data_IF_671731276708
#
_entry.id   IF_671731276708
#
_cell.length_a   1.000
_cell.length_b   1.000
_cell.length_c   1.000
_cell.angle_alpha   90.00
_cell.angle_beta   90.00
_cell.angle_gamma   90.00
#
_symmetry.space_group_name_H-M   'P 1'
#
loop_
_entity.id
_entity.type
_entity.pdbx_description
1 polymer ?
#
# COMPACT_ATOMS: atom_id res chain seq x y z
N UNK A 1 42.21 -31.70 -77.61
CA UNK A 1 42.66 -31.82 -78.98
C UNK A 1 44.41 -32.11 -79.01
N UNK A 2 44.69 -33.40 -79.68
CA UNK A 2 45.41 -33.67 -78.77
C UNK A 2 46.84 -33.14 -80.06
N UNK A 3 48.11 -32.84 -79.32
CA UNK A 3 49.45 -31.83 -80.03
C UNK A 3 49.23 -32.41 -81.52
N UNK A 4 49.44 -33.83 -81.80
CA UNK A 4 49.46 -34.60 -82.98
C UNK A 4 48.18 -33.75 -84.39
N UNK A 5 47.27 -33.42 -83.78
CA UNK A 5 45.78 -32.92 -84.40
C UNK A 5 46.11 -31.52 -84.65
N UNK A 6 46.41 -31.00 -83.82
CA UNK A 6 47.25 -29.42 -84.32
C UNK A 6 47.90 -29.22 -85.23
N UNK A 7 49.48 -30.10 -85.03
CA UNK A 7 50.47 -29.84 -85.98
C UNK A 7 49.70 -30.62 -87.25
N UNK A 8 48.96 -31.30 -87.46
CA UNK A 8 48.38 -31.94 -88.59
C UNK A 8 47.53 -30.80 -89.03
N UNK A 9 46.81 -29.93 -88.49
CA UNK A 9 45.53 -29.08 -88.83
C UNK A 9 46.73 -27.60 -88.86
N UNK A 10 47.79 -26.97 -88.67
CA UNK A 10 48.46 -26.15 -88.95
C UNK A 10 49.36 -26.23 -90.30
N UNK A 11 49.91 -27.54 -90.62
CA UNK A 11 50.35 -27.95 -91.82
C UNK A 11 49.18 -27.93 -92.85
N UNK A 12 48.28 -28.33 -92.86
CA UNK A 12 47.24 -28.02 -93.52
C UNK A 12 46.63 -26.83 -94.20
N UNK A 13 46.82 -26.48 -92.71
CA UNK A 13 46.38 -24.78 -92.93
C UNK A 13 47.42 -23.62 -93.88
N UNK A 14 48.95 -24.02 -93.59
CA UNK A 14 50.19 -23.45 -94.30
C UNK A 14 49.63 -24.03 -96.15
N UNK A 15 49.64 -25.07 -96.14
CA UNK A 15 49.57 -25.38 -97.55
C UNK A 15 48.48 -25.17 -98.37
N UNK A 16 47.30 -24.65 -97.30
CA UNK A 16 45.95 -23.98 -98.28
C UNK A 16 46.00 -22.59 -98.45
N UNK A 17 47.06 -21.95 -97.15
CA UNK A 17 47.18 -20.70 -97.30
C UNK A 17 47.88 -20.47 -98.59
N UNK A 18 48.80 -21.01 -99.17
CA UNK A 18 49.48 -21.03 -100.52
C UNK A 18 48.80 -21.28 -101.71
N UNK A 19 47.75 -22.48 -101.49
CA UNK A 19 46.51 -22.69 -102.67
C UNK A 19 45.36 -21.69 -102.72
N UNK A 20 44.81 -21.13 -101.84
CA UNK A 20 43.94 -20.06 -101.79
C UNK A 20 44.41 -18.87 -102.70
N UNK A 21 45.70 -18.56 -102.45
CA UNK A 21 46.47 -17.42 -103.18
C UNK A 21 46.22 -17.79 -104.80
N UNK A 22 45.94 -18.53 -104.94
CA UNK A 22 45.97 -19.30 -106.65
C UNK A 22 44.53 -19.25 -107.30
N UNK A 23 43.46 -19.50 -106.51
CA UNK A 23 42.09 -20.34 -106.27
C UNK A 23 41.01 -19.28 -106.55
N UNK A 24 41.44 -17.57 -106.35
CA UNK A 24 40.37 -16.80 -106.85
C UNK A 24 40.48 -15.78 -107.73
N UNK A 25 40.47 -16.13 -109.15
CA UNK A 25 40.88 -15.12 -110.46
C UNK A 25 40.44 -14.12 -110.59
N UNK A 26 40.92 -13.29 -109.42
CA UNK A 26 40.77 -11.84 -109.25
C UNK A 26 41.63 -11.11 -108.82
N UNK A 27 42.52 -9.86 -109.48
CA UNK A 27 43.54 -9.12 -109.56
C UNK A 27 43.69 -8.44 -107.98
N UNK A 28 43.40 -9.32 -107.03
CA UNK A 28 44.05 -8.64 -105.67
C UNK A 28 45.46 -8.64 -105.97
N UNK A 29 45.93 -7.39 -105.06
CA UNK A 29 47.54 -7.59 -104.86
C UNK A 29 48.19 -8.67 -104.24
N UNK A 30 49.41 -9.58 -104.88
CA UNK A 30 49.74 -10.44 -104.26
C UNK A 30 50.13 -10.91 -102.99
N UNK A 31 48.83 -11.23 -102.20
CA UNK A 31 49.41 -11.62 -100.60
C UNK A 31 50.21 -12.46 -100.97
N UNK A 32 51.70 -12.82 -100.26
CA UNK A 32 52.35 -13.60 -100.45
C UNK A 32 51.70 -14.21 -98.65
N UNK A 33 51.96 -15.47 -98.91
CA UNK A 33 51.76 -16.23 -97.64
C UNK A 33 53.78 -16.40 -96.78
N UNK A 34 54.03 -15.45 -96.40
CA UNK A 34 55.42 -15.65 -95.55
C UNK A 34 55.46 -16.46 -94.59
N UNK A 35 56.66 -17.64 -94.33
CA UNK A 35 56.75 -17.72 -93.28
C UNK A 35 56.90 -17.20 -92.11
N UNK A 36 56.70 -16.04 -91.88
CA UNK A 36 56.88 -14.68 -90.84
C UNK A 36 55.66 -14.59 -90.90
N UNK A 37 54.43 -14.47 -91.59
CA UNK A 37 52.93 -14.80 -91.78
C UNK A 37 51.84 -15.40 -91.12
N UNK A 38 52.67 -16.73 -90.89
CA UNK A 38 52.59 -17.68 -90.82
C UNK A 38 52.96 -18.40 -89.00
N UNK A 39 54.14 -17.53 -88.88
CA UNK A 39 54.40 -16.99 -86.99
C UNK A 39 53.93 -16.02 -86.27
N UNK A 40 53.07 -15.49 -86.96
CA UNK A 40 52.73 -14.00 -86.09
C UNK A 40 50.95 -15.26 -86.44
N UNK A 41 50.71 -15.96 -87.21
CA UNK A 41 48.98 -16.60 -87.07
C UNK A 41 49.35 -17.27 -85.49
N UNK A 42 50.12 -18.30 -85.38
CA UNK A 42 50.59 -19.03 -84.50
C UNK A 42 50.16 -18.19 -83.26
N UNK A 43 51.62 -16.93 -83.17
CA UNK A 43 51.20 -15.80 -81.98
C UNK A 43 50.02 -15.39 -81.73
N UNK A 44 49.55 -14.93 -82.44
CA UNK A 44 48.16 -14.60 -82.24
C UNK A 44 46.97 -15.50 -81.91
N UNK A 45 47.11 -16.43 -82.86
CA UNK A 45 46.59 -17.80 -82.13
C UNK A 45 46.57 -18.07 -79.89
N UNK A 46 47.95 -18.27 -79.87
CA UNK A 46 48.71 -18.36 -78.48
C UNK A 46 47.88 -17.07 -77.86
N UNK A 47 48.33 -16.47 -78.22
CA UNK A 47 47.47 -14.95 -77.48
C UNK A 47 45.61 -15.41 -77.48
N UNK A 48 44.79 -15.20 -77.93
CA UNK A 48 43.59 -15.68 -78.34
C UNK A 48 43.35 -16.98 -77.73
N UNK A 49 44.22 -17.96 -77.51
CA UNK A 49 43.54 -19.35 -76.88
C UNK A 49 44.00 -18.81 -75.24
N UNK A 50 45.35 -18.29 -75.21
CA UNK A 50 45.40 -17.63 -73.93
C UNK A 50 44.04 -16.38 -72.91
N UNK A 51 43.60 -15.86 -73.85
CA UNK A 51 42.66 -14.86 -73.36
C UNK A 51 41.34 -15.48 -73.25
N UNK A 52 40.88 -16.41 -74.33
CA UNK A 52 39.90 -17.73 -73.68
C UNK A 52 40.03 -18.76 -72.80
N UNK A 53 41.47 -19.19 -72.87
CA UNK A 53 41.38 -19.77 -71.04
C UNK A 53 41.05 -18.90 -70.16
N UNK A 54 41.84 -17.15 -70.00
CA UNK A 54 41.54 -16.74 -68.84
C UNK A 54 39.91 -16.19 -68.60
N UNK A 55 39.20 -15.99 -69.80
CA UNK A 55 38.15 -15.66 -69.90
C UNK A 55 37.11 -16.99 -69.37
N UNK A 56 37.53 -18.24 -69.77
CA UNK A 56 36.88 -19.14 -68.97
C UNK A 56 36.94 -19.31 -67.43
N UNK A 57 38.14 -19.09 -67.40
CA UNK A 57 38.91 -19.36 -65.92
C UNK A 57 37.91 -18.62 -65.02
N UNK A 58 38.15 -17.07 -65.79
CA UNK A 58 36.96 -16.38 -64.85
C UNK A 58 35.92 -16.39 -64.53
N UNK A 59 35.16 -17.19 -65.56
CA UNK A 59 33.86 -17.66 -65.83
C UNK A 59 33.48 -18.96 -64.66
N UNK A 60 34.26 -20.11 -64.56
CA UNK A 60 34.53 -20.72 -63.39
C UNK A 60 34.38 -20.40 -62.57
N UNK A 61 35.74 -19.37 -62.40
CA UNK A 61 36.00 -18.80 -60.44
C UNK A 61 34.79 -18.40 -60.19
N UNK A 62 34.00 -17.48 -60.95
CA UNK A 62 32.67 -16.64 -60.85
C UNK A 62 31.65 -17.60 -60.07
N UNK A 63 31.42 -18.52 -61.04
CA UNK A 63 30.16 -19.41 -60.64
C UNK A 63 30.66 -20.25 -59.41
N UNK A 64 31.56 -21.13 -59.07
CA UNK A 64 32.22 -21.37 -58.37
C UNK A 64 32.01 -20.64 -56.87
N UNK A 65 32.80 -19.06 -56.36
CA UNK A 65 32.14 -18.38 -56.02
C UNK A 65 30.62 -18.05 -55.58
N UNK A 66 29.61 -18.00 -56.74
CA UNK A 66 28.37 -17.98 -56.57
C UNK A 66 27.86 -19.60 -56.05
N UNK A 67 28.51 -20.09 -56.07
CA UNK A 67 28.12 -21.62 -55.96
C UNK A 67 27.94 -21.86 -54.47
N UNK A 68 28.97 -21.54 -53.99
CA UNK A 68 29.92 -21.08 -52.64
C UNK A 68 28.72 -20.46 -51.71
N UNK A 69 28.02 -19.62 -52.43
CA UNK A 69 27.53 -18.26 -51.39
C UNK A 69 26.14 -18.95 -51.30
N UNK A 70 25.51 -19.67 -52.68
CA UNK A 70 24.84 -19.86 -52.37
C UNK A 70 24.40 -21.29 -51.26
N UNK A 71 25.40 -22.40 -51.32
CA UNK A 71 25.18 -23.21 -50.38
C UNK A 71 25.52 -22.46 -48.87
N UNK A 72 26.14 -22.02 -48.96
CA UNK A 72 26.07 -21.24 -47.43
C UNK A 72 25.16 -20.31 -47.06
N UNK A 73 24.19 -19.83 -47.63
CA UNK A 73 22.83 -18.81 -47.68
C UNK A 73 21.63 -20.07 -47.38
N UNK A 74 22.02 -21.08 -48.17
CA UNK A 74 20.88 -22.23 -47.87
C UNK A 74 21.37 -22.82 -46.38
N UNK A 75 22.55 -23.22 -45.83
CA UNK A 75 22.77 -23.28 -44.77
C UNK A 75 22.43 -22.40 -43.65
N UNK A 76 22.27 -21.44 -43.92
CA UNK A 76 21.88 -20.44 -42.58
C UNK A 76 20.30 -20.37 -42.83
N UNK A 77 19.78 -20.29 -43.96
CA UNK A 77 18.41 -20.32 -44.30
C UNK A 77 17.82 -21.82 -43.11
N UNK A 78 18.61 -23.25 -43.36
CA UNK A 78 17.84 -24.08 -42.54
C UNK A 78 17.77 -23.69 -40.87
N UNK A 79 19.18 -23.03 -40.91
CA UNK A 79 19.60 -22.50 -39.47
C UNK A 79 18.68 -21.89 -38.61
N UNK A 80 18.20 -20.53 -39.66
CA UNK A 80 17.05 -19.43 -39.22
C UNK A 80 15.86 -20.11 -38.84
N UNK A 81 15.27 -20.92 -40.17
CA UNK A 81 14.13 -21.87 -39.84
C UNK A 81 13.87 -22.30 -38.51
N UNK A 82 14.56 -23.31 -38.00
CA UNK A 82 15.08 -23.86 -36.84
C UNK A 82 14.81 -22.98 -35.80
N UNK A 83 15.98 -21.82 -35.67
CA UNK A 83 15.72 -20.69 -34.67
C UNK A 83 14.26 -20.31 -34.56
N UNK A 84 13.82 -19.83 -35.83
CA UNK A 84 12.78 -19.52 -35.65
C UNK A 84 11.46 -19.91 -34.64
N UNK A 85 11.59 -21.67 -35.25
CA UNK A 85 11.00 -22.64 -34.66
C UNK A 85 10.98 -22.37 -33.02
N UNK A 86 12.24 -22.07 -32.76
CA UNK A 86 12.42 -22.34 -31.14
C UNK A 86 12.05 -20.64 -30.49
N UNK A 87 11.98 -20.17 -31.58
CA UNK A 87 11.76 -18.52 -30.92
C UNK A 87 10.32 -18.31 -31.06
N UNK A 88 9.09 -18.94 -31.83
CA UNK A 88 7.69 -18.82 -31.87
C UNK A 88 7.45 -20.02 -30.54
N UNK A 89 8.07 -21.29 -30.27
CA UNK A 89 7.86 -22.03 -29.17
C UNK A 89 7.88 -21.06 -27.75
N UNK A 90 8.85 -20.57 -27.46
CA UNK A 90 9.17 -18.90 -26.24
C UNK A 90 8.21 -18.25 -26.64
N UNK A 91 7.94 -17.52 -27.55
CA UNK A 91 6.78 -16.50 -27.52
C UNK A 91 5.30 -17.16 -27.18
N UNK A 92 5.09 -18.56 -28.02
CA UNK A 92 4.25 -19.12 -26.39
C UNK A 92 4.09 -19.20 -25.63
N UNK A 93 5.25 -19.77 -24.81
CA UNK A 93 5.38 -19.90 -23.12
C UNK A 93 5.42 -18.96 -22.49
N UNK A 94 5.81 -17.24 -22.99
CA UNK A 94 5.89 -16.36 -22.49
C UNK A 94 4.48 -15.82 -22.51
N UNK A 95 3.49 -15.81 -23.76
CA UNK A 95 2.35 -15.80 -23.77
C UNK A 95 1.35 -15.81 -22.58
N UNK A 96 1.75 -17.54 -22.49
CA UNK A 96 0.69 -18.26 -21.10
C UNK A 96 1.46 -17.74 -20.10
N UNK A 97 2.42 -17.58 -19.48
CA UNK A 97 2.85 -16.80 -18.72
C UNK A 97 2.88 -15.30 -18.20
N UNK A 98 2.32 -14.85 -19.50
CA UNK A 98 1.97 -13.50 -19.09
C UNK A 98 0.66 -13.41 -18.87
N UNK A 99 -0.18 -14.21 -19.50
CA UNK A 99 -1.57 -14.03 -19.44
C UNK A 99 -2.29 -14.85 -17.81
N UNK A 100 -1.19 -15.92 -16.98
CA UNK A 100 -1.16 -16.23 -16.07
C UNK A 100 -1.23 -15.10 -14.46
N UNK A 101 -0.28 -14.42 -15.10
CA UNK A 101 0.01 -12.54 -14.33
C UNK A 101 -1.26 -11.88 -14.49
N UNK A 102 -1.78 -12.26 -15.58
CA UNK A 102 -3.28 -11.01 -15.72
C UNK A 102 -4.06 -11.76 -14.34
N UNK A 103 -4.70 -13.04 -14.42
CA UNK A 103 -5.61 -13.69 -13.81
C UNK A 103 -5.24 -13.29 -12.70
N UNK A 104 -3.69 -13.70 -12.08
CA UNK A 104 -3.13 -13.78 -10.59
C UNK A 104 -3.77 -12.17 -10.32
N UNK A 105 -3.66 -10.97 -10.66
CA UNK A 105 -3.47 -9.60 -10.35
C UNK A 105 -4.80 -8.88 -10.30
N UNK A 106 -5.72 -9.77 -11.27
CA UNK A 106 -6.84 -9.40 -11.03
C UNK A 106 -7.66 -10.02 -9.92
N UNK A 107 -7.41 -11.01 -9.71
CA UNK A 107 -7.59 -11.26 -8.17
C UNK A 107 -7.35 -10.85 -7.00
N UNK A 108 -5.78 -10.38 -7.24
CA UNK A 108 -5.55 -9.49 -6.00
C UNK A 108 -6.29 -8.49 -5.84
N UNK A 109 -6.67 -7.81 -7.23
CA UNK A 109 -6.82 -5.98 -6.87
C UNK A 109 -8.59 -6.34 -6.57
N UNK A 110 -8.87 -7.60 -7.40
CA UNK A 110 -10.54 -7.64 -6.30
C UNK A 110 -10.13 -7.86 -4.86
N UNK A 111 -9.63 -8.43 -4.66
CA UNK A 111 -9.19 -8.84 -2.44
C UNK A 111 -8.64 -7.63 -2.43
N UNK A 112 -7.50 -6.63 -2.68
CA UNK A 112 -7.71 -5.46 -2.01
C UNK A 112 -8.34 -4.91 -2.38
N UNK A 113 -9.45 -4.40 -3.10
CA UNK A 113 -10.53 -3.65 -2.97
C UNK A 113 -11.16 -3.86 -2.24
N UNK A 114 -11.94 -5.61 -1.73
CA UNK A 114 -12.75 -5.93 -0.51
C UNK A 114 -12.05 -5.44 0.69
N UNK A 115 -10.47 -5.59 0.77
CA UNK A 115 -10.12 -5.09 2.07
C UNK A 115 -9.87 -3.51 2.22
N UNK A 116 -10.04 -2.84 1.29
CA UNK A 116 -9.86 -1.44 1.40
C UNK A 116 -11.44 -1.03 1.80
N UNK A 117 -12.63 -1.48 1.26
CA UNK A 117 -14.08 -1.30 1.48
C UNK A 117 -14.29 -1.61 3.06
N UNK A 118 -13.54 -2.44 3.37
CA UNK A 118 -13.48 -3.12 4.93
C UNK A 118 -12.91 -2.36 6.27
N UNK A 119 -11.20 -1.64 5.44
CA UNK A 119 -10.72 -0.82 6.21
C UNK A 119 -11.62 0.60 6.01
N UNK A 120 -12.20 1.22 5.09
CA UNK A 120 -13.35 1.95 4.97
C UNK A 120 -14.48 2.00 6.00
N UNK A 121 -15.05 0.74 5.77
CA UNK A 121 -16.48 0.76 6.99
C UNK A 121 -15.40 0.57 8.42
N UNK A 122 -14.53 0.30 9.33
CA UNK A 122 -13.93 0.23 10.13
C UNK A 122 -13.52 1.62 10.42
N UNK A 123 -12.81 2.57 9.67
CA UNK A 123 -12.85 3.93 9.83
C UNK A 123 -14.05 4.42 10.53
N UNK A 124 -15.56 4.04 9.55
CA UNK A 124 -16.75 5.21 10.26
C UNK A 124 -16.86 4.42 11.59
N UNK A 125 -16.77 4.06 12.02
CA UNK A 125 -17.16 2.75 12.92
C UNK A 125 -16.24 3.10 13.99
N UNK A 126 -14.78 3.24 13.88
CA UNK A 126 -14.03 3.89 14.78
C UNK A 126 -13.74 5.56 14.67
N UNK A 127 -14.87 6.56 13.97
CA UNK A 127 -15.08 7.89 13.91
C UNK A 127 -16.25 7.68 14.32
N UNK A 128 -17.65 7.34 14.68
CA UNK A 128 -18.71 7.26 15.12
C UNK A 128 -18.26 7.21 16.50
N UNK A 129 -17.45 6.24 16.89
CA UNK A 129 -17.27 6.14 18.40
C UNK A 129 -16.33 7.16 19.28
N UNK A 130 -15.51 7.67 18.65
CA UNK A 130 -14.63 8.50 18.90
C UNK A 130 -15.74 9.85 19.41
N UNK A 131 -16.51 9.98 18.08
CA UNK A 131 -17.71 11.04 18.51
C UNK A 131 -18.34 11.15 19.79
N UNK A 132 -18.81 9.93 19.71
CA UNK A 132 -19.69 9.55 21.00
C UNK A 132 -18.88 9.71 21.73
N UNK A 133 -17.92 8.97 22.48
CA UNK A 133 -17.23 9.06 23.06
C UNK A 133 -16.53 10.85 23.84
N UNK A 134 -16.59 11.21 22.92
CA UNK A 134 -16.09 12.85 22.90
C UNK A 134 -17.67 13.75 23.20
N UNK A 135 -18.72 13.03 22.96
CA UNK A 135 -20.14 13.67 23.53
C UNK A 135 -20.03 13.29 24.59
N UNK A 136 -19.92 12.29 25.40
CA UNK A 136 -19.93 11.68 26.75
C UNK A 136 -19.39 12.49 27.90
N UNK A 137 -17.51 12.63 27.44
CA UNK A 137 -16.64 13.24 27.64
C UNK A 137 -16.85 14.43 28.40
N UNK A 138 -17.61 15.64 27.29
CA UNK A 138 -18.34 16.63 27.37
C UNK A 138 -18.70 17.05 28.56
N UNK A 139 -19.93 15.94 28.31
CA UNK A 139 -20.84 16.06 29.47
C UNK A 139 -20.53 15.76 30.53
N UNK A 140 -19.55 14.65 30.77
CA UNK A 140 -19.41 14.17 32.20
C UNK A 140 -18.37 15.39 32.45
N UNK A 141 -17.76 15.77 31.88
CA UNK A 141 -16.65 16.77 32.34
C UNK A 141 -17.21 18.09 32.85
N UNK A 142 -18.52 18.20 32.10
CA UNK A 142 -19.32 19.61 32.31
C UNK A 142 -20.01 19.22 33.98
N UNK A 143 -21.06 18.02 34.13
CA UNK A 143 -21.52 17.63 35.42
C UNK A 143 -20.08 17.89 36.20
N UNK A 144 -19.11 17.34 36.14
CA UNK A 144 -17.80 17.16 37.45
C UNK A 144 -17.15 18.36 37.35
N UNK A 145 -17.47 19.27 36.95
CA UNK A 145 -17.18 20.57 37.02
C UNK A 145 -18.39 21.35 37.69
N UNK A 146 -19.45 20.90 37.61
CA UNK A 146 -20.51 21.27 39.13
C UNK A 146 -20.38 20.93 40.26
N UNK A 147 -19.75 19.50 40.21
CA UNK A 147 -19.57 19.14 41.42
C UNK A 147 -18.34 19.69 42.36
N UNK A 148 -16.76 20.35 41.27
CA UNK A 148 -15.90 20.39 42.06
C UNK A 148 -16.14 21.56 43.01
N UNK A 149 -17.23 22.71 43.02
CA UNK A 149 -16.99 23.64 43.85
C UNK A 149 -17.87 23.77 45.05
N UNK A 150 -18.49 22.46 45.37
CA UNK A 150 -19.59 21.86 46.31
C UNK A 150 -18.45 21.12 47.05
N UNK A 151 -17.64 20.31 46.70
CA UNK A 151 -16.71 19.27 47.45
C UNK A 151 -15.47 20.50 47.71
N UNK A 152 -15.06 21.33 47.47
CA UNK A 152 -13.60 22.47 47.58
C UNK A 152 -14.43 23.76 48.75
N UNK A 153 -15.77 23.41 48.58
CA UNK A 153 -16.62 24.40 49.69
C UNK A 153 -17.15 23.93 50.83
N UNK A 154 -16.99 22.85 51.02
CA UNK A 154 -17.60 21.65 51.87
C UNK A 154 -16.36 21.24 52.40
N UNK A 155 -14.79 20.89 52.00
CA UNK A 155 -13.67 20.99 52.60
C UNK A 155 -13.48 22.40 53.24
N UNK A 156 -13.37 23.50 52.41
CA UNK A 156 -13.04 25.45 53.12
C UNK A 156 -14.02 25.17 54.27
N UNK A 157 -14.90 24.94 54.85
CA UNK A 157 -16.12 24.78 55.99
C UNK A 157 -16.07 23.61 56.69
N UNK A 158 -15.01 23.06 56.62
CA UNK A 158 -14.05 21.79 57.80
C UNK A 158 -13.35 22.60 57.87
N UNK A 159 -12.26 23.23 57.44
CA UNK A 159 -11.28 24.01 57.45
C UNK A 159 -11.28 25.10 58.62
N UNK A 160 -12.51 26.15 58.60
CA UNK A 160 -12.78 26.84 59.10
C UNK A 160 -12.75 26.44 60.62
N UNK A 161 -13.31 25.52 60.51
CA UNK A 161 -13.96 24.82 62.17
C UNK A 161 -12.45 24.58 62.74
N UNK A 162 -12.14 25.66 63.72
CA UNK A 162 -11.48 25.70 64.82
C UNK A 162 -12.05 25.03 65.81
N UNK A 163 -10.52 24.29 66.76
CA UNK A 163 -11.07 23.31 67.77
C UNK A 163 -11.76 24.20 68.98
N UNK A 164 -11.29 25.35 69.24
CA UNK A 164 -12.24 26.32 70.43
C UNK A 164 -13.50 26.56 69.76
N UNK A 165 -14.17 26.72 68.74
CA UNK A 165 -15.54 27.02 68.08
C UNK A 165 -16.25 25.74 68.46
N UNK A 166 -15.81 24.20 68.34
CA UNK A 166 -16.39 22.94 68.16
C UNK A 166 -16.22 22.42 70.17
N UNK A 167 -15.79 23.41 70.76
CA UNK A 167 -15.49 23.60 72.19
C UNK A 167 -16.63 24.11 73.17
N UNK A 168 -16.20 25.25 72.55
CA UNK A 168 -17.80 26.06 72.79
C UNK A 168 -19.27 25.38 72.15
N UNK A 169 -19.40 24.87 71.14
CA UNK A 169 -20.46 24.82 70.59
C UNK A 169 -21.18 22.94 71.77
N UNK A 170 -19.66 22.73 71.91
CA UNK A 170 -20.24 21.50 72.77
C UNK A 170 -20.58 21.66 74.22
N UNK A 171 -20.09 22.66 74.71
CA UNK A 171 -20.18 22.98 76.40
C UNK A 171 -21.68 23.93 76.16
N UNK A 172 -22.27 24.53 75.81
CA UNK A 172 -23.62 24.62 75.79
C UNK A 172 -24.67 23.80 76.42
N UNK A 173 -25.63 24.07 77.60
CA UNK A 173 -26.50 23.34 78.34
C UNK A 173 -27.44 22.40 77.55
N UNK A 174 -28.09 23.86 76.54
CA UNK A 174 -29.55 23.62 75.64
C UNK A 174 -28.64 23.83 74.23
N UNK A 175 -29.61 23.14 73.43
CA UNK A 175 -28.87 24.22 71.97
C UNK A 175 -30.01 25.45 71.58
N UNK A 176 -29.26 26.50 70.85
CA UNK A 176 -29.94 27.45 70.48
C UNK A 176 -30.66 26.89 69.15
N UNK A 177 -32.20 27.19 68.34
CA UNK A 177 -33.42 27.04 67.68
C UNK A 177 -32.39 27.36 66.52
N UNK A 178 -32.41 25.60 66.09
CA UNK A 178 -31.84 25.02 64.83
C UNK A 178 -30.30 24.74 65.04
N UNK A 179 -29.45 25.16 65.62
CA UNK A 179 -28.35 24.14 65.95
C UNK A 179 -28.29 22.63 66.29
N UNK A 180 -29.75 22.56 66.90
CA UNK A 180 -29.88 21.02 66.66
C UNK A 180 -30.47 19.92 65.37
N UNK A 181 -30.85 21.11 64.40
CA UNK A 181 -30.96 20.51 64.17
C UNK A 181 -29.86 20.25 62.46
N UNK A 182 -28.77 21.29 62.75
CA UNK A 182 -27.34 21.16 62.23
C UNK A 182 -26.71 19.66 62.91
N UNK A 183 -26.85 19.46 64.52
CA UNK A 183 -26.10 18.70 64.82
C UNK A 183 -26.33 17.26 64.77
N UNK A 184 -28.26 17.40 64.32
CA UNK A 184 -28.54 15.87 64.16
C UNK A 184 -27.92 15.40 62.19
N UNK A 185 -28.24 16.29 61.58
CA UNK A 185 -27.78 16.22 60.71
C UNK A 185 -26.07 15.55 60.25
N UNK A 186 -25.66 16.11 61.39
CA UNK A 186 -23.94 15.61 61.30
C UNK A 186 -24.20 14.06 62.18
N UNK A 187 -24.79 14.06 62.79
CA UNK A 187 -25.39 12.91 63.42
C UNK A 187 -25.48 11.65 62.43
N UNK A 188 -26.84 11.93 61.67
CA UNK A 188 -26.49 10.86 60.61
C UNK A 188 -26.00 10.58 59.39
N UNK A 189 -25.02 12.03 59.05
CA UNK A 189 -23.50 11.39 57.84
C UNK A 189 -22.49 11.07 58.83
N UNK A 190 -22.53 11.34 60.17
CA UNK A 190 -20.96 10.66 60.42
C UNK A 190 -21.32 9.40 61.65
N UNK A 191 -21.84 9.29 62.33
CA UNK A 191 -22.53 8.64 63.44
C UNK A 191 -23.29 7.52 62.44
N UNK A 192 -24.00 7.72 61.46
CA UNK A 192 -25.01 6.80 60.94
C UNK A 192 -26.22 6.42 61.93
N UNK A 193 -26.65 7.50 62.93
CA UNK A 193 -27.77 7.01 63.47
C UNK A 193 -28.95 7.36 62.75
N UNK A 194 -29.72 6.68 62.45
CA UNK A 194 -31.03 6.85 61.81
C UNK A 194 -32.04 6.58 62.90
N UNK A 195 -32.08 6.20 63.76
CA UNK A 195 -33.15 6.50 65.02
C UNK A 195 -33.79 7.66 65.60
N UNK A 196 -34.79 8.56 64.82
CA UNK A 196 -35.36 10.10 65.60
C UNK A 196 -35.20 10.35 66.81
N UNK A 197 -35.14 8.90 67.96
CA UNK A 197 -34.86 9.20 69.20
C UNK A 197 -33.91 8.95 69.71
N UNK A 198 -32.94 8.83 69.06
CA UNK A 198 -31.40 8.92 69.33
C UNK A 198 -31.24 10.04 68.35
N UNK A 199 -31.07 11.09 67.67
CA UNK A 199 -30.89 12.33 67.17
C UNK A 199 -31.50 13.02 68.23
N UNK A 200 -30.49 13.08 69.51
CA UNK A 200 -30.60 13.95 70.50
C UNK A 200 -29.26 14.92 71.13
N UNK A 201 -29.58 16.04 71.06
CA UNK A 201 -28.58 16.86 71.66
C UNK A 201 -27.10 16.13 72.43
N UNK A 202 -27.59 15.33 73.59
CA UNK A 202 -27.13 14.67 74.69
C UNK A 202 -26.26 13.73 73.19
N UNK A 203 -26.79 12.98 72.07
CA UNK A 203 -25.90 12.01 71.52
C UNK A 203 -24.83 13.34 70.59
N UNK A 204 -25.41 13.78 69.96
CA UNK A 204 -24.63 15.13 69.48
C UNK A 204 -23.47 15.87 69.64
N UNK A 205 -23.40 15.44 71.53
CA UNK A 205 -21.93 16.42 72.26
C UNK A 205 -21.34 15.03 72.61
N UNK A 206 -22.00 13.97 72.31
CA UNK A 206 -21.13 12.66 72.60
C UNK A 206 -20.23 12.11 71.37
N UNK A 207 -20.59 12.95 70.29
CA UNK A 207 -19.82 12.27 68.84
C UNK A 207 -18.86 13.84 69.10
N UNK A 208 -19.29 14.93 69.60
CA UNK A 208 -18.17 16.28 69.47
C UNK A 208 -17.28 16.08 71.15
N UNK A 209 -17.50 15.42 71.73
CA UNK A 209 -16.76 15.20 72.86
C UNK A 209 -15.07 15.19 72.51
N UNK A 210 -14.85 14.18 71.61
CA UNK A 210 -13.54 14.36 70.96
C UNK A 210 -13.25 15.08 69.67
N UNK A 211 -13.22 16.21 69.91
CA UNK A 211 -13.17 17.77 69.00
C UNK A 211 -12.11 17.73 67.94
N UNK A 212 -10.91 17.01 67.96
CA UNK A 212 -9.77 16.51 67.11
C UNK A 212 -10.63 15.36 66.38
N UNK A 213 -11.04 14.23 66.66
CA UNK A 213 -11.42 13.05 65.98
C UNK A 213 -12.71 13.42 65.61
N UNK A 214 -13.88 14.53 65.70
CA UNK A 214 -14.58 15.01 64.91
C UNK A 214 -14.38 15.04 63.59
N UNK A 215 -13.29 16.39 64.27
CA UNK A 215 -12.88 17.61 62.91
C UNK A 215 -12.11 16.72 61.87
N UNK A 216 -11.64 15.59 62.28
CA UNK A 216 -10.76 14.15 61.25
C UNK A 216 -12.14 13.76 60.43
N UNK A 217 -12.80 12.84 61.52
CA UNK A 217 -13.70 12.45 60.52
C UNK A 217 -14.95 13.24 59.31
N UNK A 218 -15.32 15.03 59.81
CA UNK A 218 -15.50 15.44 58.57
C UNK A 218 -14.49 15.87 57.72
N UNK A 219 -12.86 16.06 57.66
CA UNK A 219 -12.32 16.09 56.66
C UNK A 219 -12.46 14.87 55.64
N UNK A 220 -12.18 13.57 56.53
CA UNK A 220 -12.23 12.26 55.69
C UNK A 220 -13.59 11.91 54.98
N UNK A 221 -14.30 12.38 55.20
CA UNK A 221 -16.02 11.82 54.80
C UNK A 221 -15.92 12.15 53.13
N UNK A 222 -15.81 10.97 53.00
CA UNK A 222 -16.12 11.04 51.05
C UNK A 222 -18.20 11.10 51.03
N UNK A 223 -18.23 12.37 50.00
CA UNK A 223 -20.02 12.33 49.71
C UNK A 223 -20.23 11.41 49.15
N UNK A 224 -19.20 10.44 48.18
CA UNK A 224 -19.65 9.17 47.73
C UNK A 224 -20.13 8.41 47.97
N UNK A 225 -19.80 8.23 49.13
CA UNK A 225 -20.60 6.60 50.13
C UNK A 225 -21.98 6.91 51.25
N UNK A 226 -22.89 7.94 50.61
CA UNK A 226 -23.98 8.37 50.96
C UNK A 226 -25.26 7.48 50.56
N UNK A 227 -26.44 6.97 51.29
CA UNK A 227 -26.76 6.07 50.55
C UNK A 227 -28.48 6.72 50.59
N UNK A 228 -29.45 6.51 49.87
CA UNK A 228 -30.86 7.42 49.54
C UNK A 228 -31.25 7.44 50.67
N UNK A 229 -30.60 6.28 51.70
CA UNK A 229 -31.70 6.33 53.04
C UNK A 229 -31.22 7.35 54.12
N UNK A 230 -29.86 8.10 54.03
CA UNK A 230 -29.30 9.17 54.62
C UNK A 230 -29.55 10.25 54.23
N UNK A 231 -29.99 10.40 52.53
CA UNK A 231 -30.45 11.72 51.83
C UNK A 231 -31.90 12.06 52.31
N UNK A 232 -32.32 11.04 52.05
CA UNK A 232 -34.16 11.18 52.41
C UNK A 232 -34.37 11.90 54.25
N UNK A 233 -33.24 11.44 54.71
CA UNK A 233 -33.51 11.87 56.03
C UNK A 233 -32.62 13.24 56.69
N UNK A 234 -31.94 14.21 55.81
CA UNK A 234 -31.00 15.01 55.83
C UNK A 234 -32.27 16.11 54.87
N UNK A 235 -32.56 15.62 53.97
CA UNK A 235 -33.35 16.40 52.68
C UNK A 235 -34.53 16.71 53.67
N UNK A 236 -34.89 16.35 54.48
CA UNK A 236 -35.89 17.47 55.70
C UNK A 236 -35.62 18.85 56.15
N UNK A 237 -34.19 18.64 56.60
CA UNK A 237 -33.02 20.06 57.24
C UNK A 237 -33.03 20.68 55.91
N UNK A 238 -31.96 20.39 55.34
CA UNK A 238 -31.46 20.91 54.02
C UNK A 238 -32.77 21.72 52.82
N UNK A 239 -34.05 21.18 53.19
CA UNK A 239 -35.13 21.61 52.70
C UNK A 239 -35.84 23.03 53.57
N UNK A 240 -35.14 23.18 54.93
CA UNK A 240 -36.24 23.91 55.83
C UNK A 240 -35.72 25.10 55.52
N UNK A 241 -36.28 26.23 55.51
CA UNK A 241 -35.92 27.83 55.12
C UNK A 241 -34.91 28.13 56.36
N UNK A 242 -35.23 27.73 57.66
CA UNK A 242 -34.15 27.75 58.83
C UNK A 242 -32.45 27.54 58.87
N UNK A 243 -32.37 26.50 57.85
CA UNK A 243 -31.46 25.64 57.69
C UNK A 243 -30.65 26.71 57.01
N UNK A 244 -30.20 27.65 57.05
CA UNK A 244 -28.99 28.21 56.02
C UNK A 244 -28.16 29.04 57.08
N UNK A 245 -26.55 28.47 56.49
CA UNK A 245 -25.47 29.03 56.98
C UNK A 245 -25.62 30.55 57.60
N UNK A 246 -26.02 31.14 57.29
CA UNK A 246 -26.09 32.51 57.68
C UNK A 246 -27.19 32.83 58.91
N UNK A 247 -28.40 32.28 59.26
CA UNK A 247 -29.20 31.92 60.20
C UNK A 247 -28.14 31.16 61.20
N UNK A 248 -27.27 30.49 60.72
CA UNK A 248 -26.79 29.62 61.83
C UNK A 248 -25.08 30.57 62.45
N UNK A 249 -25.01 31.50 61.82
CA UNK A 249 -24.04 31.90 61.63
C UNK A 249 -23.98 33.46 63.01
N UNK A 250 -25.59 33.56 63.29
CA UNK A 250 -25.90 34.83 64.14
C UNK A 250 -26.10 33.79 65.30
N UNK A 251 -26.11 32.38 65.46
CA UNK A 251 -25.99 31.82 66.25
C UNK A 251 -25.12 31.31 67.01
N UNK A 252 -24.23 30.25 65.68
CA UNK A 252 -22.67 29.72 66.06
C UNK A 252 -21.64 30.00 65.54
N UNK A 253 -20.51 30.35 65.04
CA UNK A 253 -19.63 30.41 64.28
C UNK A 253 -19.69 28.43 63.69
N UNK A 254 -19.46 27.66 64.76
CA UNK A 254 -19.36 26.51 64.59
C UNK A 254 -20.21 25.76 63.64
N UNK A 255 -21.65 26.14 64.49
CA UNK A 255 -22.85 25.89 63.94
C UNK A 255 -23.55 26.01 61.73
N UNK A 256 -22.87 27.21 61.98
CA UNK A 256 -22.55 27.84 60.52
C UNK A 256 -21.71 26.91 59.40
N UNK A 257 -20.55 26.46 59.93
CA UNK A 257 -19.69 26.04 58.96
C UNK A 257 -19.94 24.33 59.03
N UNK A 258 -20.87 24.02 59.73
CA UNK A 258 -21.26 22.80 60.18
C UNK A 258 -22.42 22.52 58.94
N UNK A 259 -23.09 23.44 59.08
CA UNK A 259 -24.73 23.74 58.31
C UNK A 259 -23.54 24.24 56.60
N UNK A 260 -22.34 24.88 56.65
CA UNK A 260 -22.24 25.14 55.15
C UNK A 260 -21.53 23.14 54.87
N UNK A 261 -20.74 23.11 55.47
CA UNK A 261 -20.45 21.29 55.38
C UNK A 261 -21.57 20.40 55.03
N UNK A 262 -22.43 20.11 55.81
CA UNK A 262 -23.95 19.43 55.61
C UNK A 262 -24.76 19.80 54.18
N UNK A 263 -24.66 21.30 54.10
CA UNK A 263 -25.59 21.47 52.49
C UNK A 263 -24.46 21.43 51.27
N UNK A 264 -23.56 21.48 51.63
CA UNK A 264 -22.30 21.60 50.29
C UNK A 264 -22.00 19.40 50.05
N UNK A 265 -22.01 19.03 50.65
CA UNK A 265 -22.10 17.24 50.95
C UNK A 265 -23.34 16.84 50.43
N UNK A 266 -24.64 17.52 50.61
CA UNK A 266 -25.72 17.13 50.21
C UNK A 266 -25.81 17.42 48.68
N UNK A 267 -25.47 18.69 48.70
CA UNK A 267 -25.13 19.07 47.05
C UNK A 267 -24.30 18.35 45.94
N UNK A 268 -23.01 18.33 46.66
CA UNK A 268 -22.17 16.96 46.03
C UNK A 268 -22.51 15.74 45.73
N UNK A 269 -23.43 15.39 46.81
CA UNK A 269 -23.96 13.78 46.33
C UNK A 269 -24.77 13.77 45.43
N UNK A 270 -25.97 14.58 45.10
CA UNK A 270 -26.47 14.78 43.91
C UNK A 270 -26.23 15.15 42.90
N UNK A 271 -25.10 15.70 42.83
CA UNK A 271 -24.49 16.00 42.00
C UNK A 271 -23.62 14.57 41.37
N UNK A 272 -23.11 13.76 41.83
CA UNK A 272 -22.26 12.74 42.04
C UNK A 272 -23.23 11.48 41.22
N UNK A 273 -24.24 11.14 41.80
CA UNK A 273 -25.24 10.33 41.51
C UNK A 273 -25.32 10.46 40.23
N UNK A 274 -25.88 11.55 39.46
CA UNK A 274 -25.76 11.87 38.19
C UNK A 274 -24.87 11.50 37.74
N UNK A 275 -23.53 11.91 37.82
CA UNK A 275 -21.86 11.59 37.22
C UNK A 275 -21.43 10.70 37.00
N UNK A 276 -21.83 9.62 38.14
CA UNK A 276 -21.72 8.06 38.33
C UNK A 276 -21.79 7.25 37.02
N UNK A 277 -23.06 7.38 36.76
CA UNK A 277 -23.73 6.43 35.64
C UNK A 277 -22.67 7.09 34.19
N UNK A 278 -23.05 8.65 34.23
CA UNK A 278 -21.94 9.27 32.86
C UNK A 278 -20.25 8.51 33.07
N UNK A 279 -19.96 8.57 34.05
CA UNK A 279 -18.42 8.07 34.37
C UNK A 279 -17.99 6.81 34.04
N UNK A 280 -19.49 5.55 34.39
CA UNK A 280 -19.49 4.36 33.94
C UNK A 280 -19.67 4.35 32.68
N UNK A 281 -20.03 4.90 32.12
CA UNK A 281 -20.85 5.48 30.67
C UNK A 281 -19.30 5.31 29.53
N UNK A 282 -18.36 6.74 29.84
CA UNK A 282 -17.36 7.58 29.39
C UNK A 282 -16.63 6.23 29.22
N UNK A 283 -16.35 5.39 30.64
CA UNK A 283 -15.53 4.04 30.38
C UNK A 283 -15.58 3.22 29.21
N UNK A 284 -17.12 2.92 29.09
CA UNK A 284 -17.37 1.61 28.73
C UNK A 284 -17.29 2.69 26.74
N UNK A 285 -17.58 3.79 26.54
CA UNK A 285 -17.25 4.70 25.50
C UNK A 285 -15.87 4.42 24.78
N UNK A 286 -14.60 4.48 25.75
CA UNK A 286 -13.48 4.53 26.16
C UNK A 286 -12.61 3.21 24.84
N UNK A 287 -13.24 2.24 26.05
CA UNK A 287 -12.83 0.92 26.19
C UNK A 287 -13.82 0.13 24.54
N UNK A 288 -14.66 0.68 24.25
CA UNK A 288 -15.47 0.80 22.72
C UNK A 288 -14.21 1.16 21.18
N UNK A 289 -14.21 2.47 21.83
CA UNK A 289 -13.32 3.62 21.05
C UNK A 289 -11.82 2.73 20.66
N UNK A 290 -11.11 2.22 21.46
CA UNK A 290 -9.85 1.14 21.90
C UNK A 290 -9.89 0.29 20.58
N UNK A 291 -10.94 -0.70 21.00
CA UNK A 291 -11.77 -1.63 20.50
C UNK A 291 -11.41 -1.53 18.90
N UNK A 292 -12.30 -0.41 18.51
CA UNK A 292 -12.64 0.06 17.10
C UNK A 292 -11.17 0.63 16.27
N UNK A 293 -10.32 1.50 17.11
CA UNK A 293 -9.26 1.71 16.69
C UNK A 293 -8.01 0.95 16.28
N UNK A 294 -7.63 -0.23 17.74
CA UNK A 294 -7.49 -1.75 17.35
C UNK A 294 -7.30 -2.73 16.01
N UNK A 295 -9.14 -2.38 15.72
CA UNK A 295 -9.79 -3.15 14.66
C UNK A 295 -9.46 -2.59 13.18
N UNK A 296 -9.48 -1.15 13.41
CA UNK A 296 -9.19 -0.59 11.97
C UNK A 296 -7.57 -0.13 11.80
N UNK A 297 -6.99 -0.36 13.11
CA UNK A 297 -5.20 -0.91 12.51
C UNK A 297 -4.88 -2.12 12.00
N UNK A 298 -5.51 -3.28 12.69
CA UNK A 298 -5.17 -4.71 11.83
C UNK A 298 -6.06 -4.49 10.52
N UNK A 299 -6.97 -3.94 10.40
CA UNK A 299 -7.74 -3.49 8.60
C UNK A 299 -6.49 -3.03 7.96
N UNK A 300 -5.80 -1.83 8.19
CA UNK A 300 -4.83 -1.30 7.45
C UNK A 300 -3.86 -1.92 7.35
N UNK A 301 -3.31 -2.56 8.21
CA UNK A 301 -2.14 -3.56 7.97
C UNK A 301 -2.26 -4.38 6.87
N UNK A 302 -3.55 -5.22 6.93
CA UNK A 302 -3.77 -6.14 5.64
C UNK A 302 -3.90 -5.74 4.60
N UNK A 303 -4.72 -4.15 4.43
CA UNK A 303 -4.39 -3.67 3.14
C UNK A 303 -3.26 -2.91 2.80
N UNK A 304 -2.06 -2.75 3.46
CA UNK A 304 -1.01 -2.37 3.02
C UNK A 304 -0.07 -3.67 2.76
N UNK A 305 -0.65 -4.66 3.06
CA UNK A 305 0.29 -6.41 2.68
C UNK A 305 -0.02 -6.23 1.29
N UNK A 306 -1.47 -6.44 1.06
CA UNK A 306 -2.56 -7.03 -0.33
C UNK A 306 -1.56 -5.58 -1.33
N UNK A 307 -1.53 -4.48 -1.37
CA UNK A 307 -0.81 -3.46 -1.97
C UNK A 307 0.59 -3.45 -2.14
N UNK A 308 0.99 -4.21 -1.03
CA UNK A 308 2.53 -4.39 -1.53
C UNK A 308 2.88 -5.92 -2.48
N UNK A 309 1.61 -6.56 -2.13
CA UNK A 309 2.00 -8.19 -3.48
C UNK A 309 1.81 -7.89 -4.48
N UNK A 310 0.41 -6.72 -4.78
CA UNK A 310 0.31 -6.17 -5.90
C UNK A 310 1.27 -5.02 -6.42
N UNK A 311 2.02 -4.20 -5.71
CA UNK A 311 3.49 -3.60 -6.12
C UNK A 311 4.13 -4.36 -6.73
N UNK A 312 4.51 -5.61 -6.13
CA UNK A 312 5.23 -6.71 -6.95
C UNK A 312 5.07 -7.81 -7.91
N UNK A 313 3.83 -7.91 -7.81
CA UNK A 313 3.40 -8.44 -9.00
C UNK A 313 3.37 -7.73 -10.35
N UNK A 314 2.79 -6.10 -10.41
CA UNK A 314 2.90 -5.66 -11.33
C UNK A 314 4.03 -5.50 -11.90
N UNK A 315 5.23 -5.40 -10.74
CA UNK A 315 6.57 -5.37 -11.63
C UNK A 315 6.75 -6.09 -12.57
N UNK A 316 6.55 -7.80 -11.82
CA UNK A 316 6.56 -9.27 -12.16
C UNK A 316 5.94 -8.73 -13.80
N UNK A 317 4.83 -8.13 -13.92
CA UNK A 317 3.92 -8.33 -14.96
C UNK A 317 4.81 -7.40 -16.14
N UNK A 318 5.17 -6.19 -15.61
CA UNK A 318 5.85 -5.35 -16.37
C UNK A 318 7.26 -6.24 -17.22
N UNK A 319 8.13 -6.48 -16.27
CA UNK A 319 9.10 -7.36 -16.72
C UNK A 319 8.41 -8.48 -17.84
N UNK A 320 7.79 -9.22 -17.62
CA UNK A 320 7.70 -10.43 -18.62
C UNK A 320 6.80 -9.96 -19.50
N UNK A 321 6.42 -8.70 -19.93
CA UNK A 321 5.53 -7.96 -20.89
C UNK A 321 7.03 -7.77 -21.61
N UNK A 322 7.80 -7.01 -21.57
CA UNK A 322 9.14 -6.56 -21.75
C UNK A 322 9.77 -7.76 -22.71
N UNK A 323 10.06 -9.05 -21.77
CA UNK A 323 10.71 -10.09 -22.04
C UNK A 323 9.58 -11.01 -23.09
N UNK A 324 8.43 -10.54 -23.04
CA UNK A 324 7.56 -11.15 -24.16
C UNK A 324 7.62 -10.26 -25.79
N UNK A 325 7.75 -8.86 -25.83
CA UNK A 325 8.18 -7.84 -26.66
C UNK A 325 9.22 -8.14 -27.36
N UNK A 326 10.46 -8.52 -26.16
CA UNK A 326 12.08 -8.95 -27.22
C UNK A 326 11.88 -9.92 -27.89
N UNK A 327 10.88 -11.21 -27.40
CA UNK A 327 10.77 -12.76 -27.69
C UNK A 327 10.01 -12.00 -29.14
N UNK A 328 8.72 -11.61 -29.22
CA UNK A 328 7.93 -11.30 -30.46
C UNK A 328 8.97 -10.53 -31.48
N UNK A 329 9.61 -9.44 -31.55
CA UNK A 329 10.48 -8.46 -31.66
C UNK A 329 11.49 -9.16 -32.69
N UNK A 330 12.07 -10.53 -31.81
CA UNK A 330 12.94 -11.62 -32.90
C UNK A 330 12.49 -12.28 -33.80
N UNK A 331 11.24 -12.70 -33.10
CA UNK A 331 10.59 -13.79 -33.63
C UNK A 331 9.80 -12.73 -35.38
N UNK A 332 9.51 -12.01 -35.51
CA UNK A 332 9.39 -10.94 -36.29
C UNK A 332 10.42 -10.76 -37.03
N UNK A 333 11.33 -10.32 -36.88
CA UNK A 333 12.64 -10.08 -37.29
C UNK A 333 12.75 -11.37 -37.96
N UNK A 334 13.65 -12.11 -37.89
CA UNK A 334 12.99 -13.67 -38.23
C UNK A 334 12.68 -13.94 -39.63
N UNK A 335 11.05 -13.68 -39.20
CA UNK A 335 10.27 -14.41 -39.99
C UNK A 335 10.35 -13.31 -41.68
N UNK A 336 10.51 -11.91 -41.10
CA UNK A 336 10.94 -11.30 -42.30
C UNK A 336 12.40 -11.07 -42.98
N UNK A 337 13.35 -11.91 -42.81
CA UNK A 337 14.23 -12.29 -43.38
C UNK A 337 13.72 -13.79 -43.86
N UNK A 338 13.50 -14.61 -43.40
CA UNK A 338 12.68 -15.43 -44.22
C UNK A 338 12.05 -15.35 -45.38
N UNK A 339 10.98 -14.51 -45.19
CA UNK A 339 10.38 -13.83 -46.62
C UNK A 339 10.93 -13.10 -47.44
N UNK A 340 12.03 -12.19 -46.85
CA UNK A 340 12.72 -11.84 -47.95
C UNK A 340 13.63 -12.65 -49.05
N UNK A 341 14.33 -13.82 -48.22
CA UNK A 341 14.77 -15.04 -48.58
C UNK A 341 13.84 -15.47 -49.84
N UNK A 342 12.36 -16.13 -49.66
CA UNK A 342 11.78 -16.53 -50.60
C UNK A 342 11.70 -15.64 -51.56
N UNK A 343 10.92 -14.56 -51.59
CA UNK A 343 10.98 -13.51 -52.77
C UNK A 343 12.06 -13.08 -53.18
N UNK A 344 13.67 -13.37 -53.02
CA UNK A 344 14.37 -13.14 -53.69
C UNK A 344 14.77 -14.68 -54.19
N UNK A 345 14.46 -16.33 -53.67
CA UNK A 345 14.54 -17.28 -54.45
C UNK A 345 13.91 -17.48 -55.82
N UNK A 346 12.58 -16.78 -55.27
CA UNK A 346 11.91 -16.75 -56.36
C UNK A 346 12.25 -15.98 -57.83
N UNK A 347 12.28 -15.17 -57.49
CA UNK A 347 12.80 -14.29 -58.59
C UNK A 347 14.26 -14.82 -59.19
N UNK A 348 14.98 -15.60 -58.54
CA UNK A 348 16.29 -16.01 -59.17
C UNK A 348 15.53 -17.23 -59.92
N UNK A 349 14.89 -17.65 -59.48
CA UNK A 349 13.79 -18.89 -60.23
C UNK A 349 13.36 -18.44 -61.64
N UNK A 350 12.59 -17.12 -61.76
CA UNK A 350 11.91 -16.72 -62.07
C UNK A 350 12.73 -16.06 -63.54
N UNK A 351 14.12 -15.72 -63.34
CA UNK A 351 15.16 -15.06 -64.32
C UNK A 351 15.64 -16.38 -65.01
N UNK A 352 16.17 -17.41 -63.93
CA UNK A 352 16.60 -18.43 -64.50
C UNK A 352 15.75 -19.25 -65.86
N UNK A 353 14.69 -19.34 -65.64
CA UNK A 353 14.09 -20.20 -66.52
C UNK A 353 13.02 -19.42 -67.82
N UNK A 354 13.30 -17.92 -67.22
CA UNK A 354 13.51 -16.98 -68.87
C UNK A 354 14.48 -16.96 -69.35
N UNK A 355 15.88 -17.11 -69.32
CA UNK A 355 16.79 -17.08 -69.91
C UNK A 355 17.18 -18.32 -70.86
N UNK A 356 16.71 -19.26 -70.34
CA UNK A 356 16.29 -20.78 -71.90
C UNK A 356 15.32 -20.80 -72.66
N UNK A 357 15.16 -19.19 -73.10
CA UNK A 357 13.97 -18.84 -74.28
C UNK A 357 14.76 -17.87 -74.83
N UNK A 358 16.00 -17.28 -75.15
CA UNK A 358 16.70 -16.25 -76.12
C UNK A 358 17.67 -16.79 -76.54
#
# INVERSE_FOLDING_TARGET
>A
MSRESFITYGRRAFKRGKDVTTLFGVPAPLNYVTPKSFLELISFFKYLLGNKQADLQRLIDRLDVGLSTLRKTSQDVTELQKDLKITMEKVGEKKVATDKLIEEMSVQQAEAQVQEEAAQIEAKKANDESERAMVIEVEAEKELSEAKPAMEAAAAAVDCLSKAMLSELKNLKKPPAGVDKVTNACLILIDKEYNPKKQSWNNAKKMMQNVDAFKGKLAEFRGEDITEQEIDLIKKYVEDPNFTPEKMASKSAAAANLCTWVVNIYGFNRIYVKVKPLMDSLQAARESKTAAIASLEAAQEKVAQVQSELAALNERYENALKEKKEVEDQAEALTLVLIWHNDWSEDLQAKMFVGEKR
#
